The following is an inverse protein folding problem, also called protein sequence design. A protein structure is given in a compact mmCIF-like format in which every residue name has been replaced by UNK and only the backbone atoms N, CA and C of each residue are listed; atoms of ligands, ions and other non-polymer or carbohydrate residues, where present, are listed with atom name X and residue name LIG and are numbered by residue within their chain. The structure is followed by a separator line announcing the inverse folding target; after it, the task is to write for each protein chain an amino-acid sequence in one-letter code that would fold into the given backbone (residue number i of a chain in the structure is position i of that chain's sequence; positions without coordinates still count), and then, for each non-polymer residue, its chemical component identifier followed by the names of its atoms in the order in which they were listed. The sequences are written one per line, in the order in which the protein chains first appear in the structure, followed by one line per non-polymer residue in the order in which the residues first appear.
data_IF_944296401983
#
_entry.id   IF_944296401983
#
_cell.length_a   1.000
_cell.length_b   1.000
_cell.length_c   1.000
_cell.angle_alpha   90.00
_cell.angle_beta   90.00
_cell.angle_gamma   90.00
#
_symmetry.space_group_name_H-M   'P 1'
#
loop_
_entity.id
_entity.type
_entity.pdbx_description
1 polymer ?
#
# COMPACT_ATOMS: atom_id res chain seq x y z
N UNK A 1 -15.07 -6.37 3.99
CA UNK A 1 -13.86 -7.09 3.08
C UNK A 1 -12.77 -7.53 3.67
N UNK A 2 -12.10 -6.67 4.54
CA UNK A 2 -11.03 -6.30 5.04
C UNK A 2 -10.45 -7.61 6.39
N UNK A 3 -11.98 -7.80 6.83
CA UNK A 3 -12.06 -8.46 8.38
C UNK A 3 -11.80 -10.05 7.95
N UNK A 4 -12.01 -10.25 6.47
CA UNK A 4 -11.05 -11.94 6.14
C UNK A 4 -10.43 -12.01 5.67
N UNK A 5 -9.44 -10.49 5.38
CA UNK A 5 -8.11 -10.96 4.95
C UNK A 5 -6.97 -10.15 5.88
N UNK A 6 -7.54 -8.96 6.89
CA UNK A 6 -6.86 -8.97 7.82
C UNK A 6 -6.76 -9.54 9.33
N UNK A 7 -5.44 -10.25 9.56
CA UNK A 7 -5.19 -10.76 10.63
C UNK A 7 -4.66 -9.51 11.53
N UNK A 8 -5.68 -9.36 12.79
CA UNK A 8 -5.26 -8.50 13.85
C UNK A 8 -4.16 -8.81 15.06
N UNK A 9 -2.92 -9.12 13.73
CA UNK A 9 -1.73 -8.79 14.33
C UNK A 9 -0.32 -8.24 14.13
N UNK A 10 0.53 -8.04 14.51
CA UNK A 10 1.97 -7.64 13.71
C UNK A 10 2.10 -8.35 12.34
N UNK A 11 2.63 -9.47 12.44
CA UNK A 11 2.47 -10.68 11.73
C UNK A 11 1.52 -10.30 10.66
N UNK A 12 0.41 -10.22 10.99
CA UNK A 12 -0.64 -10.14 10.28
C UNK A 12 -0.75 -8.81 9.35
N UNK A 13 -0.69 -7.57 9.87
CA UNK A 13 -0.21 -6.50 9.60
C UNK A 13 1.14 -6.25 8.23
N UNK A 14 2.21 -7.15 8.61
CA UNK A 14 3.27 -7.56 7.38
C UNK A 14 3.31 -8.44 6.31
N UNK A 15 1.97 -9.02 6.69
CA UNK A 15 1.85 -10.08 5.52
C UNK A 15 1.19 -9.40 4.95
N UNK A 16 -0.57 -8.46 5.22
CA UNK A 16 -1.11 -7.75 4.58
C UNK A 16 -0.14 -6.83 3.46
N UNK A 17 0.94 -5.94 3.95
CA UNK A 17 1.76 -5.06 3.51
C UNK A 17 2.10 -5.70 2.41
N UNK A 18 2.74 -6.86 2.44
CA UNK A 18 3.75 -7.39 1.71
C UNK A 18 2.55 -7.89 0.61
N UNK A 19 1.46 -8.52 0.74
CA UNK A 19 0.57 -8.96 -0.19
C UNK A 19 -0.08 -7.68 -1.21
N UNK A 20 0.76 -6.42 -0.35
CA UNK A 20 -0.27 -5.09 -0.98
C UNK A 20 1.40 -5.10 -2.65
N UNK A 21 2.30 -5.36 -1.93
CA UNK A 21 3.31 -5.06 -2.12
C UNK A 21 3.30 -5.84 -3.83
N UNK A 22 3.31 -7.18 -3.90
CA UNK A 22 2.53 -7.95 -4.81
C UNK A 22 2.06 -8.16 -5.62
N UNK A 23 0.96 -7.35 -5.48
CA UNK A 23 -0.44 -7.33 -5.82
C UNK A 23 -0.68 -6.08 -7.33
N UNK A 24 -0.97 -6.57 -8.21
CA UNK A 24 -1.20 -5.71 -9.07
C UNK A 24 -1.85 -4.31 -9.06
N UNK A 25 -1.36 -3.29 -9.94
CA UNK A 25 -1.41 -2.07 -9.18
C UNK A 25 -3.16 -1.79 -9.69
N UNK A 26 -4.04 -2.26 -10.29
CA UNK A 26 -5.45 -2.03 -10.59
C UNK A 26 -6.30 -2.84 -9.18
N UNK A 27 -5.67 -3.93 -8.71
CA UNK A 27 -6.57 -4.51 -7.76
C UNK A 27 -6.06 -4.28 -6.54
N UNK A 28 -4.78 -3.99 -6.11
CA UNK A 28 -4.10 -2.74 -5.03
C UNK A 28 -4.82 -1.19 -4.85
N UNK A 29 -4.88 -0.96 -5.81
CA UNK A 29 -6.06 0.52 -5.66
C UNK A 29 -7.32 0.11 -5.58
N UNK A 30 -7.89 -1.09 -6.19
CA UNK A 30 -8.99 -1.04 -5.20
C UNK A 30 -8.90 -1.66 -4.02
N UNK A 31 -8.34 -2.51 -3.57
CA UNK A 31 -8.07 -2.73 -2.24
C UNK A 31 -7.95 -1.69 -1.26
N UNK A 32 -6.90 -0.95 -1.08
CA UNK A 32 -6.08 0.46 -0.71
C UNK A 32 -7.63 0.67 -0.88
N UNK A 33 -8.40 1.16 -1.65
CA UNK A 33 -9.73 2.17 -1.88
C UNK A 33 -10.62 1.54 -0.65
N UNK A 34 -11.07 -0.12 -0.71
CA UNK A 34 -11.89 -0.13 -0.14
C UNK A 34 -11.59 -0.35 1.48
N UNK A 35 -10.21 -0.45 1.72
CA UNK A 35 -9.95 -0.61 3.11
C UNK A 35 -9.96 0.30 3.61
N UNK A 36 -9.42 1.51 3.18
CA UNK A 36 -9.63 3.20 4.01
C UNK A 36 -10.73 3.18 3.80
N UNK A 37 -11.89 3.52 3.37
CA UNK A 37 -13.28 3.32 4.00
C UNK A 37 -13.86 2.39 5.05
N UNK A 38 -13.42 1.14 4.99
CA UNK A 38 -13.68 0.19 6.01
C UNK A 38 -12.35 0.67 7.60
N UNK A 39 -11.57 0.50 7.60
CA UNK A 39 -10.70 1.27 8.60
C UNK A 39 -9.59 2.28 8.07
N UNK A 40 -9.61 3.15 8.13
CA UNK A 40 -9.00 4.34 7.56
C UNK A 40 -7.50 4.48 8.32
N UNK A 41 -7.21 3.98 9.78
CA UNK A 41 -6.70 4.36 10.56
C UNK A 41 -5.17 3.10 10.50
N UNK A 42 -6.11 1.79 9.96
CA UNK A 42 -4.94 0.91 9.71
C UNK A 42 -4.50 1.33 8.26
N UNK A 43 -5.24 1.34 7.56
CA UNK A 43 -4.91 1.59 5.91
C UNK A 43 -3.94 2.82 6.07
N UNK A 44 -3.76 3.57 7.08
CA UNK A 44 -2.56 4.60 6.93
C UNK A 44 -1.49 3.96 7.07
N UNK A 45 -1.44 2.91 8.15
CA UNK A 45 0.00 2.45 8.44
C UNK A 45 0.20 1.46 7.29
N UNK A 46 -1.01 0.77 6.85
CA UNK A 46 -0.32 0.12 5.85
C UNK A 46 0.12 0.89 4.00
N UNK A 47 -0.42 1.89 4.19
CA UNK A 47 0.35 3.04 3.24
C UNK A 47 1.35 3.56 3.55
N UNK A 48 2.16 3.73 4.85
CA UNK A 48 3.66 4.07 5.16
C UNK A 48 4.27 3.14 4.94
N UNK A 49 3.84 1.91 4.92
CA UNK A 49 4.89 0.63 4.95
C UNK A 49 5.27 0.07 3.39
N UNK A 50 3.80 -0.01 2.56
CA UNK A 50 4.11 -0.29 0.88
C UNK A 50 5.26 0.24 0.39
N UNK A 51 5.74 -0.22 -0.71
CA UNK A 51 7.22 -0.05 -1.11
C UNK A 51 6.94 -0.61 -2.70
N UNK A 52 7.33 0.31 -3.32
CA UNK A 52 7.60 -0.37 -4.71
C UNK A 52 9.05 -0.37 -4.98
N UNK A 53 9.55 -1.27 -6.26
CA UNK A 53 10.64 -1.48 -7.00
C UNK A 53 11.80 0.07 -6.88
N UNK A 54 10.94 0.96 -7.18
CA UNK A 54 11.30 2.18 -7.39
C UNK A 54 11.80 2.74 -5.67
N UNK A 55 10.99 2.70 -5.10
CA UNK A 55 11.82 2.78 -3.52
C UNK A 55 13.10 2.03 -3.24
N UNK A 56 13.26 0.70 -4.06
CA UNK A 56 14.36 -0.12 -3.90
C UNK A 56 15.69 0.83 -4.51
N UNK A 57 15.33 1.42 -5.52
CA UNK A 57 16.90 1.66 -6.40
C UNK A 57 16.96 3.42 -5.72
N UNK A 58 16.24 3.43 -4.78
CA UNK A 58 16.64 5.14 -3.85
C UNK A 58 17.07 4.08 -2.59
N UNK A 59 17.31 2.64 -2.01
CA UNK A 59 18.07 2.51 -1.03
C UNK A 59 19.59 2.58 -1.07
N UNK A 60 20.34 2.68 -0.12
CA UNK A 60 22.02 2.95 0.20
C UNK A 60 22.80 1.70 -0.75
N UNK A 61 23.74 2.05 -1.49
CA UNK A 61 24.08 1.13 -2.37
C UNK A 61 25.07 -0.24 -1.58
N UNK A 62 24.94 -0.64 -0.48
CA UNK A 62 25.55 -1.08 0.35
C UNK A 62 24.47 -2.00 0.52
N UNK A 63 23.50 -1.90 0.91
CA UNK A 63 21.91 -2.22 0.72
C UNK A 63 21.86 -3.03 0.02
N UNK A 64 21.97 -1.96 -1.76
CA UNK A 64 21.46 -3.44 -2.77
C UNK A 64 22.40 -4.13 -2.98
N UNK A 65 23.75 -3.69 -2.54
CA UNK A 65 24.78 -5.12 -2.95
C UNK A 65 24.76 -5.99 -1.66
N UNK A 66 23.83 -6.16 -0.60
CA UNK A 66 23.49 -6.89 -0.09
C UNK A 66 22.71 -8.26 -0.40
N UNK A 67 21.52 -7.04 -1.53
CA UNK A 67 20.37 -7.59 -1.72
C UNK A 67 20.89 -8.78 -3.42
N UNK A 68 21.75 -7.80 -3.78
CA UNK A 68 22.74 -8.75 -5.00
C UNK A 68 23.64 -10.21 -4.83
N UNK A 69 23.98 -9.77 -3.15
CA UNK A 69 24.62 -11.04 -2.90
C UNK A 69 23.86 -11.95 -2.52
N UNK A 70 22.79 -11.81 -2.27
CA UNK A 70 21.69 -12.92 -2.21
C UNK A 70 21.81 -14.22 -3.21
N UNK A 71 21.86 -14.31 -4.56
CA UNK A 71 21.56 -15.16 -5.47
C UNK A 71 21.98 -14.69 -6.61
N UNK A 72 22.81 -15.68 -7.39
CA UNK A 72 23.54 -15.34 -8.70
C UNK A 72 22.75 -14.45 -9.82
N UNK A 73 21.74 -14.97 -10.03
CA UNK A 73 20.46 -14.19 -10.86
C UNK A 73 20.29 -12.71 -11.06
N UNK A 74 20.60 -12.02 -9.81
CA UNK A 74 20.03 -10.82 -8.91
C UNK A 74 20.42 -9.94 -9.94
N UNK A 75 21.30 -10.28 -10.48
CA UNK A 75 21.61 -8.49 -11.37
C UNK A 75 21.09 -8.90 -12.80
N UNK A 76 20.71 -10.04 -13.17
CA UNK A 76 19.69 -10.15 -14.02
C UNK A 76 18.53 -9.70 -14.32
N UNK A 77 18.17 -10.16 -13.04
CA UNK A 77 16.88 -10.00 -12.70
C UNK A 77 16.09 -8.47 -12.80
N UNK A 78 17.34 -7.57 -11.93
CA UNK A 78 17.37 -6.26 -12.10
C UNK A 78 17.15 -6.07 -13.92
N UNK A 79 18.19 -6.58 -14.38
CA UNK A 79 18.08 -5.82 -15.87
C UNK A 79 16.54 -5.73 -16.03
N UNK A 80 15.53 -7.23 -15.95
CA UNK A 80 14.15 -6.72 -16.94
C UNK A 80 13.75 -5.65 -15.55
N UNK A 81 13.99 -5.48 -14.46
CA UNK A 81 12.91 -4.50 -13.31
C UNK A 81 13.17 -3.30 -14.54
N UNK A 82 14.65 -2.93 -14.70
CA UNK A 82 14.97 -1.11 -15.36
C UNK A 82 14.94 -1.25 -17.02
N UNK A 83 14.53 -2.45 -17.50
CA UNK A 83 14.22 -2.49 -19.24
C UNK A 83 13.60 -1.70 -19.76
N UNK A 84 14.16 -0.56 -20.38
CA UNK A 84 13.29 0.28 -21.38
C UNK A 84 12.64 1.63 -19.86
N UNK A 85 13.32 2.08 -18.74
CA UNK A 85 12.99 2.65 -18.04
C UNK A 85 13.47 4.00 -19.31
N UNK A 86 13.34 5.01 -18.47
CA UNK A 86 14.05 6.44 -18.43
C UNK A 86 15.05 6.29 -18.57
N UNK A 87 16.53 6.80 -19.50
CA UNK A 87 17.96 6.59 -18.92
C UNK A 87 18.38 7.10 -18.28
N UNK A 88 17.74 8.81 -17.30
CA UNK A 88 18.00 9.22 -16.06
C UNK A 88 18.13 8.18 -14.93
N UNK A 89 16.80 7.35 -15.09
CA UNK A 89 16.52 6.70 -13.87
C UNK A 89 17.26 5.19 -14.18
N UNK A 90 17.89 4.78 -15.07
CA UNK A 90 18.94 4.04 -15.40
C UNK A 90 20.36 4.24 -14.73
N UNK A 91 21.20 5.66 -15.40
CA UNK A 91 21.94 5.77 -14.68
C UNK A 91 22.05 6.18 -13.38
N UNK A 92 21.02 6.71 -12.73
CA UNK A 92 20.97 7.24 -11.26
C UNK A 92 21.20 5.73 -10.82
N UNK A 93 20.72 5.06 -11.03
CA UNK A 93 20.68 3.29 -10.36
C UNK A 93 21.95 2.61 -11.05
N UNK A 94 22.65 2.80 -11.90
CA UNK A 94 24.29 2.16 -11.91
C UNK A 94 25.04 3.21 -11.24
N UNK A 95 24.81 4.47 -11.06
CA UNK A 95 25.53 5.59 -9.82
C UNK A 95 25.30 4.54 -8.44
N UNK A 96 24.41 3.88 -8.26
CA UNK A 96 24.03 3.52 -6.79
C UNK A 96 24.73 1.86 -6.35
N UNK A 97 25.08 1.46 -7.85
CA UNK A 97 25.06 -0.27 -7.79
C UNK A 97 26.74 -0.18 -8.64
N UNK A 98 27.86 0.68 -8.28
CA UNK A 98 29.15 1.36 -8.97
C UNK A 98 29.88 -0.10 -8.95
N UNK A 99 30.30 -1.32 -8.01
CA UNK A 99 30.30 -2.80 -8.26
C UNK A 99 30.00 -3.74 -9.43
N UNK A 100 28.58 -2.92 -9.71
CA UNK A 100 28.05 -4.48 -10.66
C UNK A 100 27.47 -3.86 -11.72
N UNK A 101 28.15 -2.37 -12.24
CA UNK A 101 27.63 -1.70 -13.49
C UNK A 101 27.88 -2.86 -14.92
N UNK A 102 29.42 -3.40 -14.49
CA UNK A 102 29.60 -3.81 -15.75
C UNK A 102 28.77 -5.42 -16.73
N UNK A 103 28.50 -5.95 -15.16
CA UNK A 103 27.71 -7.48 -15.30
C UNK A 103 25.96 -6.79 -15.57
N UNK A 104 25.78 -5.61 -15.24
CA UNK A 104 24.08 -5.02 -15.34
C UNK A 104 24.37 -4.91 -16.54
N UNK A 105 25.43 -4.35 -17.23
CA UNK A 105 25.58 -3.52 -18.93
C UNK A 105 25.10 -5.00 -19.95
N UNK A 106 25.99 -5.65 -19.17
CA UNK A 106 26.03 -7.31 -20.28
C UNK A 106 24.76 -7.89 -20.38
N UNK A 107 24.14 -8.08 -19.09
CA UNK A 107 22.65 -8.67 -18.78
C UNK A 107 21.45 -7.67 -19.93
N UNK A 108 21.65 -6.15 -19.52
CA UNK A 108 20.68 -5.87 -20.21
C UNK A 108 21.19 -5.76 -21.84
N UNK A 109 22.62 -5.90 -22.18
CA UNK A 109 22.85 -6.10 -23.81
C UNK A 109 22.26 -7.57 -24.31
N UNK A 110 21.93 -8.40 -23.86
CA UNK A 110 21.27 -9.52 -24.19
C UNK A 110 19.63 -9.68 -24.12
N UNK A 111 19.29 -8.47 -23.37
CA UNK A 111 17.60 -8.35 -23.52
C UNK A 111 17.47 -8.18 -24.79
N UNK A 112 16.21 -8.86 -25.52
CA UNK A 112 15.72 -8.08 -27.16
C UNK A 112 14.21 -7.37 -26.96
N UNK A 113 13.31 -8.13 -25.61
CA UNK A 113 12.00 -7.72 -25.31
C UNK A 113 11.87 -8.22 -23.62
N UNK A 114 11.35 -7.39 -23.30
CA UNK A 114 10.60 -7.95 -21.90
C UNK A 114 9.55 -7.43 -21.39
N UNK A 115 8.38 -8.62 -21.76
CA UNK A 115 6.97 -8.28 -21.66
C UNK A 115 7.03 -7.53 -20.30
N UNK A 116 5.77 -6.23 -20.09
CA UNK A 116 5.01 -6.03 -19.05
C UNK A 116 5.17 -6.74 -17.47
N UNK A 117 4.25 -8.30 -17.63
CA UNK A 117 3.89 -9.44 -16.96
C UNK A 117 5.45 -9.82 -16.27
N UNK A 118 6.87 -9.84 -17.10
CA UNK A 118 8.01 -10.18 -16.93
C UNK A 118 8.56 -9.16 -16.00
N UNK A 119 8.19 -8.11 -16.55
CA UNK A 119 9.10 -7.07 -15.62
C UNK A 119 8.12 -6.46 -14.44
N UNK A 120 7.04 -7.12 -14.15
CA UNK A 120 6.22 -6.87 -12.85
C UNK A 120 6.35 -8.31 -12.03
N UNK A 121 6.77 -9.17 -12.65
CA UNK A 121 7.27 -10.34 -12.02
C UNK A 121 8.82 -10.08 -11.39
N UNK A 122 9.59 -9.51 -12.36
CA UNK A 122 10.97 -9.34 -11.73
C UNK A 122 10.81 -8.11 -10.55
N UNK A 123 9.99 -7.13 -10.59
CA UNK A 123 10.04 -6.16 -9.45
C UNK A 123 9.71 -7.25 -8.54
N UNK A 124 8.76 -7.83 -8.48
CA UNK A 124 7.91 -8.45 -7.18
C UNK A 124 8.81 -9.62 -6.38
N UNK A 125 10.26 -10.41 -7.50
CA UNK A 125 10.80 -10.95 -6.75
C UNK A 125 12.19 -10.34 -5.92
N UNK A 126 11.85 -9.25 -6.92
CA UNK A 126 12.99 -8.49 -5.80
C UNK A 126 12.80 -7.66 -4.45
N UNK A 127 11.23 -7.44 -4.35
CA UNK A 127 10.67 -6.73 -3.46
C UNK A 127 10.85 -7.67 -2.12
N UNK A 128 10.62 -9.20 -2.71
CA UNK A 128 10.03 -10.35 -1.67
C UNK A 128 11.74 -10.56 -1.08
N UNK A 129 12.39 -10.52 -1.65
CA UNK A 129 13.86 -10.82 -1.35
C UNK A 129 14.56 -9.62 -0.50
N UNK A 130 13.84 -8.04 -0.29
CA UNK A 130 14.54 -6.57 0.16
C UNK A 130 13.76 -7.17 1.54
N UNK A 131 12.76 -7.54 1.53
CA UNK A 131 11.52 -7.58 2.98
C UNK A 131 12.63 -9.00 3.69
N UNK A 132 12.60 -10.06 3.11
CA UNK A 132 13.24 -10.95 3.36
C UNK A 132 14.54 -11.01 4.38
N UNK A 133 15.18 -9.99 3.68
CA UNK A 133 17.16 -9.12 4.21
C UNK A 133 16.66 -8.32 5.41
N UNK A 134 15.06 -7.44 5.32
CA UNK A 134 14.74 -6.63 6.48
C UNK A 134 14.41 -7.92 7.72
N UNK A 135 13.54 -8.34 7.33
CA UNK A 135 12.84 -9.53 8.35
C UNK A 135 14.38 -10.09 9.18
N UNK A 136 15.21 -10.55 8.67
CA UNK A 136 16.47 -10.79 9.29
C UNK A 136 17.62 -9.53 9.40
N UNK A 137 17.09 -8.20 9.92
CA UNK A 137 18.04 -7.58 10.20
C UNK A 137 19.18 -7.08 9.37
N UNK A 138 19.04 -7.67 7.92
CA UNK A 138 20.07 -7.87 7.13
C UNK A 138 20.74 -6.46 6.80
N UNK A 139 19.28 -5.84 5.98
CA UNK A 139 19.08 -4.31 5.92
C UNK A 139 18.06 -3.64 6.64
N UNK A 140 18.80 -2.74 6.88
CA UNK A 140 17.66 -1.30 7.58
C UNK A 140 16.74 -0.61 6.76
N UNK A 141 16.89 -0.48 5.61
CA UNK A 141 15.55 -0.42 4.37
C UNK A 141 14.54 -0.64 4.76
N UNK A 142 13.64 0.41 4.81
CA UNK A 142 12.32 0.39 4.41
C UNK A 142 11.60 -0.13 5.64
N UNK A 143 12.48 0.36 6.81
CA UNK A 143 12.11 0.45 8.21
C UNK A 143 10.51 0.27 8.87
N UNK A 144 9.62 -0.99 9.26
CA UNK A 144 8.62 -0.82 9.85
C UNK A 144 7.87 -0.09 10.79
N UNK A 145 6.61 0.51 10.13
CA UNK A 145 5.82 1.58 11.02
C UNK A 145 4.53 1.12 11.28
N UNK A 146 4.89 0.14 12.77
CA UNK A 146 3.71 -1.01 13.04
C UNK A 146 2.73 0.23 13.80
N UNK A 147 1.09 -0.14 13.54
CA UNK A 147 0.33 0.40 14.28
C UNK A 147 0.11 0.12 16.01
N UNK A 148 -0.06 1.30 16.67
CA UNK A 148 -0.57 0.62 18.25
C UNK A 148 -0.81 -0.82 18.01
N UNK A 149 -0.40 -1.36 19.17
CA UNK A 149 -1.20 -3.14 19.31
C UNK A 149 -2.36 -2.81 19.75
N UNK A 150 -3.22 -1.97 20.49
CA UNK A 150 -4.65 -2.14 20.79
C UNK A 150 -6.18 -1.78 19.34
N UNK A 151 -4.74 -1.12 18.88
CA UNK A 151 -5.54 -1.20 17.50
C UNK A 151 -6.32 -2.07 16.67
N UNK A 152 -5.45 -3.64 16.79
CA UNK A 152 -5.89 -5.01 16.80
C UNK A 152 -7.09 -5.13 17.69
N UNK A 153 -7.20 -4.53 18.32
CA UNK A 153 -8.62 -4.88 19.30
C UNK A 153 -9.45 -4.37 19.01
N UNK A 154 -11.13 -4.48 18.23
CA UNK A 154 -12.06 -3.98 18.31
C UNK A 154 -12.68 -3.19 19.40
N UNK A 155 -12.40 -1.74 19.00
CA UNK A 155 -13.42 -1.04 19.86
C UNK A 155 -14.72 -1.39 19.75
N UNK A 156 -15.58 -1.43 21.43
CA UNK A 156 -16.58 -1.26 21.23
C UNK A 156 -17.10 0.19 20.96
N UNK A 157 -17.44 0.24 19.81
CA UNK A 157 -18.53 1.94 19.34
C UNK A 157 -19.93 1.74 21.06
N UNK A 158 -19.53 3.24 21.18
CA UNK A 158 -20.95 3.24 21.77
C UNK A 158 -21.80 4.04 20.83
N UNK A 159 -23.49 3.95 21.12
CA UNK A 159 -24.38 4.91 20.54
C UNK A 159 -24.20 6.34 20.65
N UNK A 160 -24.70 7.16 19.57
CA UNK A 160 -24.21 8.47 19.35
C UNK A 160 -23.37 8.54 18.45
N UNK A 161 -22.65 10.03 18.61
CA UNK A 161 -22.33 10.64 17.86
C UNK A 161 -20.38 10.31 18.10
N UNK A 162 -20.28 9.61 17.15
CA UNK A 162 -18.44 9.22 17.41
C UNK A 162 -17.27 9.94 16.72
N UNK A 163 -16.36 9.94 16.74
CA UNK A 163 -15.14 10.45 16.40
C UNK A 163 -14.08 9.72 16.82
N UNK A 164 -13.25 9.80 15.63
CA UNK A 164 -11.76 8.73 15.41
C UNK A 164 -10.97 9.41 14.76
N UNK A 165 -10.16 9.87 16.01
CA UNK A 165 -8.54 10.67 15.46
C UNK A 165 -7.55 9.93 15.02
N UNK A 166 -6.29 10.24 14.20
CA UNK A 166 -4.98 10.15 13.65
C UNK A 166 -4.34 9.93 15.47
N UNK A 167 -3.10 9.72 15.33
CA UNK A 167 -2.23 9.51 16.30
C UNK A 167 -1.98 11.17 16.55
N UNK A 168 -1.40 11.83 15.26
CA UNK A 168 -1.42 13.64 14.81
C UNK A 168 -2.42 14.17 15.84
N UNK A 169 -3.65 13.42 16.08
CA UNK A 169 -4.58 14.35 16.67
C UNK A 169 -5.78 14.69 15.38
N UNK A 170 -5.26 14.22 14.48
CA UNK A 170 -6.25 15.05 12.96
C UNK A 170 -7.66 14.06 13.47
N UNK A 171 -8.90 14.91 13.17
CA UNK A 171 -10.05 13.66 12.99
C UNK A 171 -9.71 13.24 11.31
N UNK A 172 -9.49 11.78 11.84
CA UNK A 172 -9.84 10.70 11.07
C UNK A 172 -11.23 10.38 10.24
N UNK A 173 -12.24 10.21 10.94
CA UNK A 173 -13.52 9.72 10.69
C UNK A 173 -14.26 10.17 11.96
N UNK A 174 -15.94 10.46 11.35
CA UNK A 174 -16.93 10.79 12.15
C UNK A 174 -17.88 10.42 11.83
N UNK A 175 -19.18 10.27 12.47
CA UNK A 175 -20.51 9.72 12.39
C UNK A 175 -21.68 9.18 13.09
N UNK A 176 -22.30 9.07 12.68
CA UNK A 176 -23.60 7.95 13.45
C UNK A 176 -22.94 6.86 14.01
N UNK A 177 -23.39 6.06 15.35
CA UNK A 177 -23.19 4.85 15.95
C UNK A 177 -24.75 4.47 17.09
N UNK A 178 -25.66 3.65 16.25
CA UNK A 178 -26.66 3.35 16.54
C UNK A 178 -26.40 1.19 16.65
N UNK A 179 -26.52 0.95 18.40
CA UNK A 179 -26.78 -0.57 18.55
C UNK A 179 -25.09 -0.81 18.71
N UNK A 180 -23.88 0.10 18.84
CA UNK A 180 -22.65 -0.12 18.16
C UNK A 180 -22.17 -0.72 16.72
N UNK A 181 -22.82 0.09 15.87
CA UNK A 181 -22.72 -0.61 14.59
C UNK A 181 -22.85 1.36 14.36
N UNK A 182 -22.06 1.20 12.98
CA UNK A 182 -22.12 2.58 12.06
C UNK A 182 -23.29 3.28 11.31
N UNK A 183 -24.04 3.63 11.18
CA UNK A 183 -25.34 4.35 10.79
C UNK A 183 -25.29 5.72 10.26
N UNK A 184 -26.18 6.04 9.55
CA UNK A 184 -26.35 7.33 8.76
C UNK A 184 -25.33 7.90 7.62
N UNK A 185 -24.90 9.52 8.14
CA UNK A 185 -24.01 10.16 7.56
C UNK A 185 -22.73 10.08 8.20
N UNK A 186 -21.79 9.52 7.47
CA UNK A 186 -20.00 9.46 7.90
C UNK A 186 -19.36 10.38 6.92
N UNK A 187 -18.23 10.71 7.27
CA UNK A 187 -17.60 11.51 7.20
C UNK A 187 -15.80 10.82 7.52
N UNK A 188 -14.78 11.05 6.23
CA UNK A 188 -13.83 9.72 6.88
C UNK A 188 -12.77 11.19 6.08
N UNK A 189 -11.47 11.58 6.64
CA UNK A 189 -10.87 12.51 6.63
C UNK A 189 -9.37 11.86 6.07
N UNK A 190 -8.36 12.57 5.55
CA UNK A 190 -6.60 12.50 5.73
C UNK A 190 -6.40 12.82 6.03
N UNK A 191 -4.74 12.52 6.96
CA UNK A 191 -4.42 13.13 7.82
C UNK A 191 -3.57 14.15 7.65
N UNK A 192 -3.66 14.94 6.27
CA UNK A 192 -3.77 16.03 6.50
C UNK A 192 -4.87 17.03 6.58
N UNK A 193 -5.96 16.18 7.30
CA UNK A 193 -7.28 16.75 7.74
C UNK A 193 -8.49 17.35 6.53
N UNK A 194 -8.01 16.94 5.39
CA UNK A 194 -8.94 16.70 4.42
C UNK A 194 -9.94 16.23 3.81
N UNK A 195 -11.27 16.07 3.37
CA UNK A 195 -12.25 15.17 3.17
C UNK A 195 -11.65 14.17 2.01
N UNK A 196 -11.89 13.03 2.73
CA UNK A 196 -11.22 11.35 1.81
C UNK A 196 -12.36 10.78 1.06
N UNK A 197 -13.42 10.80 2.31
CA UNK A 197 -14.76 10.25 1.63
C UNK A 197 -15.73 10.18 2.27
N UNK A 198 -17.27 10.72 2.07
CA UNK A 198 -18.58 10.69 2.82
C UNK A 198 -19.46 9.87 2.26
N UNK A 199 -20.52 9.23 2.91
CA UNK A 199 -21.68 8.14 2.13
C UNK A 199 -22.54 8.18 3.87
N UNK A 200 -23.07 6.86 3.27
CA UNK A 200 -24.02 6.75 4.46
C UNK A 200 -23.80 5.43 5.52
N UNK A 201 -23.84 4.54 6.17
CA UNK A 201 -23.78 3.49 7.05
C UNK A 201 -25.64 3.02 6.98
N UNK A 202 -25.56 1.63 7.17
CA UNK A 202 -26.90 1.19 7.56
C UNK A 202 -26.51 0.19 8.41
N UNK A 203 -26.59 -0.22 9.45
CA UNK A 203 -26.40 -1.46 10.60
C UNK A 203 -24.76 -1.48 10.49
N UNK A 204 -23.83 -0.89 10.15
CA UNK A 204 -22.56 -1.07 10.06
C UNK A 204 -22.17 -1.37 8.30
N UNK A 205 -23.38 -1.30 7.21
CA UNK A 205 -22.73 -1.40 5.96
C UNK A 205 -22.86 -0.18 5.12
N UNK A 206 -22.17 -0.19 4.34
CA UNK A 206 -22.02 1.13 3.48
C UNK A 206 -23.50 1.05 3.00
N UNK A 207 -23.65 2.01 2.56
CA UNK A 207 -25.44 2.51 1.47
C UNK A 207 -25.10 3.51 1.10
N UNK A 208 -26.17 3.65 0.10
CA UNK A 208 -26.44 5.21 -0.62
C UNK A 208 -25.37 5.39 -1.46
N UNK A 209 -25.33 7.13 -1.74
CA UNK A 209 -24.22 7.54 -2.57
C UNK A 209 -23.07 7.72 -1.49
N UNK A 210 -21.71 7.28 -2.35
CA UNK A 210 -20.21 7.63 -2.00
C UNK A 210 -19.68 8.22 -2.84
N UNK A 211 -19.25 9.45 -2.14
CA UNK A 211 -18.44 10.23 -2.28
C UNK A 211 -16.82 9.82 -2.37
N UNK A 212 -15.80 9.26 -3.25
CA UNK A 212 -14.44 9.50 -3.04
C UNK A 212 -13.35 10.81 -3.23
N UNK A 213 -12.73 11.46 -2.79
CA UNK A 213 -11.87 12.65 -3.07
C UNK A 213 -10.61 12.20 -3.15
N UNK A 214 -10.06 12.66 -3.71
CA UNK A 214 -8.45 12.91 -3.67
C UNK A 214 -7.86 14.11 -2.23
N UNK A 215 -6.79 13.78 -1.92
CA UNK A 215 -6.24 14.52 -1.16
C UNK A 215 -5.84 16.33 -1.48
N UNK A 216 -5.95 16.61 -2.82
CA UNK A 216 -6.31 17.51 -3.48
C UNK A 216 -7.95 18.62 -3.41
N UNK A 217 -8.92 17.41 -2.67
CA UNK A 217 -10.08 17.84 -2.75
C UNK A 217 -10.82 17.49 -3.90
N UNK A 218 -10.54 17.16 -4.94
CA UNK A 218 -11.42 16.67 -6.73
C UNK A 218 -11.99 15.23 -6.34
N UNK A 219 -13.14 15.10 -6.97
CA UNK A 219 -13.77 13.63 -7.10
C UNK A 219 -12.74 12.95 -7.47
N UNK A 220 -12.22 11.84 -6.91
CA UNK A 220 -11.53 10.55 -7.09
C UNK A 220 -12.54 9.83 -7.78
N UNK A 221 -13.85 9.13 -7.17
CA UNK A 221 -14.71 8.67 -7.46
C UNK A 221 -15.96 9.00 -6.71
N UNK A 222 -16.97 8.60 -6.91
CA UNK A 222 -18.78 8.34 -6.27
C UNK A 222 -19.41 7.07 -7.55
N UNK A 223 -20.30 6.59 -6.32
CA UNK A 223 -20.84 5.54 -6.97
C UNK A 223 -22.27 5.19 -5.69
N UNK A 224 -22.64 4.27 -5.91
CA UNK A 224 -24.19 4.09 -4.99
C UNK A 224 -23.35 2.15 -4.27
N UNK A 225 -23.69 2.21 -2.88
CA UNK A 225 -23.04 1.15 -2.80
C UNK A 225 -24.50 0.46 -1.63
N UNK A 226 -24.46 -0.78 -2.00
CA UNK A 226 -25.90 -1.45 -1.14
C UNK A 226 -25.16 -2.81 -0.46
N UNK A 227 -24.99 -2.36 0.43
CA UNK A 227 -24.60 -3.62 2.13
C UNK A 227 -23.33 -3.90 1.69
N UNK A 228 -22.23 -2.95 1.84
CA UNK A 228 -20.72 -3.16 1.16
C UNK A 228 -20.67 -3.07 -0.29
N UNK A 229 -21.57 -3.52 -0.84
CA UNK A 229 -20.89 -3.93 -2.18
C UNK A 229 -21.67 -2.88 -3.40
N UNK A 230 -20.30 -2.61 -3.99
CA UNK A 230 -20.43 -1.72 -5.20
C UNK A 230 -21.96 -1.68 -6.08
N UNK A 231 -22.75 -1.22 -6.15
CA UNK A 231 -23.58 -1.22 -7.38
C UNK A 231 -24.04 -0.04 -8.24
N UNK A 232 -24.49 -0.11 -9.58
CA UNK A 232 -24.60 0.56 -10.51
C UNK A 232 -23.16 1.06 -11.19
N UNK A 233 -23.38 2.02 -11.44
CA UNK A 233 -21.91 2.97 -12.48
C UNK A 233 -20.99 3.73 -11.10
N UNK A 234 -19.83 3.74 -11.41
CA UNK A 234 -18.90 4.26 -10.44
C UNK A 234 -18.42 4.95 -11.48
N UNK A 235 -18.38 6.50 -11.33
CA UNK A 235 -17.39 7.30 -12.15
C UNK A 235 -16.62 8.40 -11.32
#
# INVERSE_FOLDING_TARGET
MLDRIKKRTFEGFKEFVLNMETTGTTSRSQILMAGILEDPIFMTYVMKNVRTFEDFIDLPSDEIDTVIKTQEQIIGVLAKCIYGMPEDKILAFENNIPKHISKLKDELSYLKEVTPSEKEGAKYFILKIVRKLQQQEQIQGFKWHLPPQDMFHPKILKDGQFEIYFETGVLAAEGQVLKGKRSDAWKHFYDSGKLMAEGQYNDGLKTGVWVIYFGNGSIKAQGKYKADLKHGQWR
#
